data_IF_404955461629
#
_entry.id   IF_404955461629
#
_cell.length_a   1.000
_cell.length_b   1.000
_cell.length_c   1.000
_cell.angle_alpha   90.00
_cell.angle_beta   90.00
_cell.angle_gamma   90.00
#
_symmetry.space_group_name_H-M   'P 1'
#
loop_
_entity.id
_entity.type
_entity.pdbx_description
1 polymer ?
#
# COMPACT_ATOMS: atom_id res chain seq x y z
N UNK A 1 -9.50 -17.48 -6.25
CA UNK A 1 -8.72 -15.92 -5.60
C UNK A 1 -9.89 -15.43 -4.62
N UNK A 2 -9.65 -14.87 -3.43
CA UNK A 2 -10.08 -14.05 -3.18
C UNK A 2 -11.54 -13.33 -4.01
N UNK A 3 -12.92 -13.64 -3.89
CA UNK A 3 -13.21 -12.23 -5.21
C UNK A 3 -14.74 -11.71 -3.92
N UNK A 4 -15.59 -11.16 -4.58
CA UNK A 4 -16.56 -10.71 -3.77
C UNK A 4 -17.52 -10.79 -4.57
N UNK A 5 -18.96 -11.25 -3.55
CA UNK A 5 -19.90 -11.65 -4.01
C UNK A 5 -21.49 -10.66 -3.21
N UNK A 6 -21.91 -9.62 -3.90
CA UNK A 6 -22.52 -8.69 -3.24
C UNK A 6 -21.96 -8.41 -2.24
N UNK A 7 -22.22 -8.27 -1.10
CA UNK A 7 -21.54 -7.32 -0.31
C UNK A 7 -20.85 -8.25 0.97
N UNK A 8 -19.79 -9.41 0.33
CA UNK A 8 -19.63 -10.53 1.18
C UNK A 8 -18.29 -11.07 0.66
N UNK A 9 -17.02 -10.53 1.35
CA UNK A 9 -16.11 -11.71 0.38
C UNK A 9 -16.20 -13.12 0.28
N UNK A 10 -15.91 -13.63 -0.88
CA UNK A 10 -15.77 -14.82 -1.55
C UNK A 10 -14.57 -15.64 -1.45
N UNK A 11 -14.43 -17.10 -0.95
CA UNK A 11 -12.73 -17.70 -1.26
C UNK A 11 -13.42 -19.23 -1.70
N UNK A 12 -13.17 -19.84 -3.06
CA UNK A 12 -13.40 -21.79 -3.87
C UNK A 12 -15.54 -21.09 -3.44
N UNK A 13 -15.85 -20.36 -3.50
CA UNK A 13 -17.77 -20.54 -3.61
C UNK A 13 -17.96 -19.81 -2.20
N UNK A 14 -17.23 -20.39 -0.93
CA UNK A 14 -17.88 -20.16 0.40
C UNK A 14 -17.71 -18.53 0.62
N UNK A 15 -18.46 -18.20 1.58
CA UNK A 15 -18.71 -16.79 2.09
C UNK A 15 -17.12 -16.84 3.27
N UNK A 16 -16.12 -15.60 3.53
CA UNK A 16 -14.94 -15.70 4.20
C UNK A 16 -14.94 -14.52 4.98
N UNK A 17 -14.66 -14.54 6.32
CA UNK A 17 -14.17 -12.99 7.34
C UNK A 17 -12.95 -13.23 6.61
N UNK A 18 -12.25 -12.01 6.45
CA UNK A 18 -10.86 -11.72 7.05
C UNK A 18 -10.19 -11.36 8.34
N UNK A 19 -9.92 -12.24 9.13
CA UNK A 19 -9.20 -12.21 9.93
C UNK A 19 -8.04 -12.30 10.16
N UNK A 20 -6.92 -10.93 11.07
CA UNK A 20 -5.27 -10.87 10.77
C UNK A 20 -5.03 -9.86 11.48
N UNK A 21 -3.50 -9.53 11.09
CA UNK A 21 -3.03 -7.77 11.74
C UNK A 21 -2.62 -7.07 10.70
N UNK A 22 -1.96 -6.07 10.75
CA UNK A 22 -1.08 -5.53 10.40
C UNK A 22 -0.25 -5.85 10.90
N UNK A 23 1.09 -6.33 10.26
CA UNK A 23 2.21 -6.55 10.53
C UNK A 23 2.85 -4.82 10.42
N UNK A 24 2.41 -3.96 9.25
CA UNK A 24 2.52 -2.67 8.48
C UNK A 24 4.04 -2.35 7.95
N UNK A 25 5.11 -3.38 8.76
CA UNK A 25 6.39 -3.47 8.64
C UNK A 25 7.25 -4.16 9.34
N UNK A 26 8.33 -4.54 9.22
CA UNK A 26 9.74 -4.83 9.75
C UNK A 26 10.70 -4.22 10.01
N UNK A 27 11.08 -3.53 9.11
CA UNK A 27 11.82 -2.72 8.83
C UNK A 27 10.78 -1.38 8.44
N UNK A 28 10.50 -0.14 9.03
CA UNK A 28 9.86 0.85 8.47
C UNK A 28 10.00 1.31 6.85
N UNK A 29 9.53 1.18 5.89
CA UNK A 29 9.78 1.89 4.73
C UNK A 29 11.22 0.73 3.92
N UNK A 30 11.53 0.29 4.92
CA UNK A 30 13.10 -0.54 4.35
C UNK A 30 13.00 -2.15 4.38
N UNK A 31 11.53 -2.41 4.02
CA UNK A 31 11.10 -4.21 4.09
C UNK A 31 11.74 -4.94 2.67
N UNK A 32 10.96 -4.25 1.39
CA UNK A 32 11.37 -4.92 0.28
C UNK A 32 12.11 -3.41 -0.75
N UNK A 33 12.64 -4.53 -2.09
CA UNK A 33 13.77 -3.79 -3.10
C UNK A 33 14.56 -4.04 -2.06
N UNK A 34 15.69 -3.40 -3.41
CA UNK A 34 16.96 -3.25 -3.25
C UNK A 34 17.72 -4.36 -2.21
N UNK A 35 17.40 -5.54 -2.31
CA UNK A 35 18.03 -6.75 -1.24
C UNK A 35 17.48 -6.67 -0.02
N UNK A 36 16.44 -5.84 0.15
CA UNK A 36 16.25 -5.60 1.93
C UNK A 36 15.97 -6.93 2.32
N UNK A 37 14.38 -7.91 1.65
CA UNK A 37 13.79 -8.59 2.06
C UNK A 37 14.20 -9.93 2.75
N UNK A 38 15.66 -9.98 2.10
CA UNK A 38 16.78 -11.24 2.68
C UNK A 38 17.04 -11.11 4.44
N UNK A 39 17.15 -9.67 4.99
CA UNK A 39 17.19 -9.52 6.02
C UNK A 39 15.84 -9.54 6.81
N UNK A 40 14.80 -9.35 6.61
CA UNK A 40 13.59 -8.94 7.28
C UNK A 40 12.58 -10.55 7.06
N UNK A 41 13.18 -11.34 5.57
CA UNK A 41 11.96 -12.86 5.60
C UNK A 41 12.08 -13.78 6.32
N UNK A 42 12.68 -14.15 7.38
CA UNK A 42 12.84 -15.00 8.14
C UNK A 42 11.63 -14.46 9.71
N UNK A 43 11.76 -13.52 9.51
CA UNK A 43 10.53 -12.54 10.95
C UNK A 43 9.15 -12.67 10.04
N UNK A 44 9.15 -12.22 8.32
CA UNK A 44 7.84 -12.54 7.88
C UNK A 44 7.71 -13.99 7.98
N UNK A 45 7.87 -14.88 7.57
CA UNK A 45 7.58 -16.68 7.36
C UNK A 45 7.42 -16.37 8.80
N UNK A 46 7.83 -16.40 9.79
CA UNK A 46 7.81 -16.39 11.54
C UNK A 46 6.24 -16.36 12.01
N UNK A 47 5.99 -14.58 11.24
CA UNK A 47 4.50 -14.18 11.33
C UNK A 47 3.08 -14.95 10.72
N UNK A 48 3.64 -15.83 9.68
CA UNK A 48 2.92 -16.33 9.21
C UNK A 48 2.29 -17.68 9.61
N UNK A 49 3.41 -18.21 10.32
CA UNK A 49 3.41 -19.59 11.17
C UNK A 49 2.52 -18.85 12.38
N UNK A 50 2.46 -17.73 12.92
CA UNK A 50 2.20 -17.37 14.37
C UNK A 50 0.09 -16.93 13.84
N UNK A 51 0.15 -16.63 12.39
CA UNK A 51 -1.23 -16.16 12.36
C UNK A 51 -1.79 -17.44 11.65
N UNK A 52 -1.21 -18.24 11.38
CA UNK A 52 -1.38 -19.93 11.06
C UNK A 52 -2.05 -20.55 11.99
N UNK A 53 -1.26 -20.72 13.05
CA UNK A 53 -1.85 -21.31 14.62
C UNK A 53 -2.50 -20.69 14.85
N UNK A 54 -2.89 -19.37 15.40
CA UNK A 54 -3.97 -18.66 15.50
C UNK A 54 -5.19 -18.48 15.00
N UNK A 55 -5.36 -19.88 13.64
CA UNK A 55 -6.60 -19.23 12.71
C UNK A 55 -6.79 -18.17 12.36
N UNK A 56 -6.04 -17.13 11.97
CA UNK A 56 -5.97 -15.72 11.14
C UNK A 56 -6.12 -16.49 9.54
N UNK A 57 -6.10 -15.91 8.67
CA UNK A 57 -6.39 -15.45 7.63
C UNK A 57 -5.59 -14.76 6.62
N UNK A 58 -5.37 -13.58 7.04
CA UNK A 58 -5.02 -12.42 6.52
C UNK A 58 -3.73 -11.76 7.56
N UNK A 59 -3.34 -10.86 6.30
CA UNK A 59 -2.04 -9.59 6.72
C UNK A 59 -2.08 -8.18 6.31
N UNK A 60 -1.77 -7.66 6.58
CA UNK A 60 -1.93 -6.35 5.78
C UNK A 60 -0.09 -5.37 6.09
N UNK A 61 0.06 -5.13 5.15
CA UNK A 61 1.71 -5.17 4.85
C UNK A 61 2.37 -3.18 4.09
N UNK A 62 2.82 -2.64 4.31
CA UNK A 62 3.23 -1.31 3.64
C UNK A 62 4.18 -2.12 2.94
N UNK A 63 4.40 -1.00 1.82
CA UNK A 63 5.65 -1.15 0.98
C UNK A 63 6.51 0.22 0.31
N UNK A 64 5.29 0.99 0.36
CA UNK A 64 6.37 2.46 -0.14
C UNK A 64 6.59 3.31 0.85
N UNK A 65 5.37 3.40 1.54
CA UNK A 65 4.97 4.69 2.55
C UNK A 65 5.34 5.99 1.82
N UNK A 66 6.18 6.48 2.15
CA UNK A 66 6.23 7.72 1.78
C UNK A 66 7.29 7.75 0.20
N UNK A 67 8.42 6.84 0.49
CA UNK A 67 9.02 6.38 -0.93
C UNK A 67 10.26 6.53 -0.59
N UNK A 68 10.64 5.80 0.36
CA UNK A 68 12.21 6.21 1.20
C UNK A 68 12.99 5.53 0.57
N UNK A 69 12.55 4.16 -0.04
CA UNK A 69 13.87 2.91 -0.36
C UNK A 69 12.93 2.23 -2.12
N UNK A 70 12.05 2.28 -1.41
CA UNK A 70 10.70 2.08 -3.12
C UNK A 70 9.42 3.26 -3.80
N UNK A 71 9.30 3.58 -4.66
CA UNK A 71 10.02 3.05 -5.70
C UNK A 71 11.28 3.72 -6.20
N UNK A 72 12.04 3.53 -7.36
CA UNK A 72 13.34 4.25 -7.74
C UNK A 72 12.75 5.70 -8.25
N UNK A 73 13.18 6.71 -7.82
CA UNK A 73 12.70 8.11 -8.26
C UNK A 73 14.18 8.50 -9.50
N UNK A 74 13.80 9.54 -10.42
CA UNK A 74 14.90 9.98 -10.70
C UNK A 74 15.42 11.96 -9.86
N UNK A 75 16.39 12.22 -10.60
CA UNK A 75 16.32 13.91 -10.11
C UNK A 75 15.36 14.65 -9.91
N UNK A 76 14.27 14.55 -10.48
CA UNK A 76 12.95 15.44 -11.09
C UNK A 76 11.95 14.83 -10.03
N UNK A 77 11.88 13.72 -9.88
CA UNK A 77 10.92 12.97 -8.98
C UNK A 77 10.07 12.04 -10.11
N UNK A 78 10.38 11.65 -11.48
CA UNK A 78 9.75 10.89 -11.54
C UNK A 78 10.35 9.62 -11.76
N UNK A 79 9.57 8.76 -11.14
CA UNK A 79 9.73 7.29 -10.88
C UNK A 79 9.87 6.58 -12.31
N UNK A 80 11.39 5.50 -11.95
CA UNK A 80 12.32 4.87 -13.26
C UNK A 80 12.23 3.48 -13.25
N UNK A 81 11.72 3.02 -12.06
CA UNK A 81 11.71 1.54 -12.19
C UNK A 81 10.74 1.31 -10.53
N UNK A 82 11.33 0.21 -10.18
CA UNK A 82 10.22 -0.43 -8.54
C UNK A 82 11.12 -0.34 -7.48
N UNK A 83 12.16 -0.10 -7.68
CA UNK A 83 13.69 -0.25 -7.13
C UNK A 83 15.09 -0.08 -7.71
N UNK A 84 15.99 0.45 -6.97
CA UNK A 84 17.45 0.51 -7.43
C UNK A 84 18.06 -0.97 -7.74
N UNK A 85 17.64 -1.49 -6.90
CA UNK A 85 18.58 -3.05 -6.77
C UNK A 85 17.49 -4.04 -8.06
N UNK A 86 16.85 -3.82 -8.38
CA UNK A 86 15.66 -4.82 -9.18
C UNK A 86 15.16 -5.82 -8.52
N UNK A 87 15.19 -5.65 -7.34
CA UNK A 87 14.60 -6.75 -6.28
C UNK A 87 13.11 -7.01 -5.61
N UNK A 88 12.21 -5.53 -5.46
CA UNK A 88 11.09 -5.47 -4.95
C UNK A 88 9.92 -6.47 -5.80
N UNK A 89 10.06 -6.74 -6.98
CA UNK A 89 8.71 -7.59 -7.23
C UNK A 89 9.45 -9.24 -7.37
N UNK A 90 9.98 -9.75 -7.00
CA UNK A 90 10.67 -10.63 -6.75
C UNK A 90 10.80 -10.46 -4.82
N UNK A 91 11.03 -10.15 -4.07
CA UNK A 91 10.54 -10.03 -2.26
C UNK A 91 9.36 -10.31 -2.77
N UNK A 92 8.51 -9.35 -3.06
CA UNK A 92 7.24 -9.74 -2.56
C UNK A 92 6.64 -11.11 -3.24
N UNK A 93 6.93 -11.60 -4.55
CA UNK A 93 6.52 -12.88 -4.66
C UNK A 93 7.00 -13.23 -3.70
N UNK A 94 8.80 -13.68 -3.09
CA UNK A 94 9.06 -14.53 -2.06
C UNK A 94 7.87 -14.57 -1.19
N UNK A 95 7.28 -13.27 -0.64
CA UNK A 95 6.78 -12.68 0.56
C UNK A 95 5.37 -13.66 0.20
N UNK A 96 4.97 -13.78 -1.09
CA UNK A 96 3.52 -14.40 -1.08
C UNK A 96 3.41 -15.80 -1.00
N UNK A 97 4.98 -16.63 -1.91
CA UNK A 97 4.76 -17.59 -1.56
C UNK A 97 4.56 -18.59 -0.15
N UNK A 98 5.59 -17.40 0.43
CA UNK A 98 5.21 -18.00 1.88
C UNK A 98 4.27 -17.74 2.90
N UNK A 99 3.26 -17.10 2.40
CA UNK A 99 1.95 -16.62 2.83
C UNK A 99 0.95 -17.57 2.56
N UNK A 100 1.31 -17.96 0.95
CA UNK A 100 0.55 -19.26 0.34
C UNK A 100 1.03 -20.47 1.08
N UNK A 101 2.07 -20.68 1.49
CA UNK A 101 2.68 -22.07 2.46
C UNK A 101 1.39 -21.98 3.73
N UNK A 102 1.05 -20.75 4.38
CA UNK A 102 0.40 -20.85 5.81
C UNK A 102 -0.89 -20.40 5.27
N UNK A 103 -1.61 -20.57 4.20
CA UNK A 103 -3.06 -20.35 3.89
C UNK A 103 -3.48 -18.42 4.02
N UNK A 104 -2.41 -17.72 4.40
CA UNK A 104 -2.56 -16.27 4.32
C UNK A 104 -2.66 -15.16 3.23
N UNK A 105 -3.86 -14.58 3.35
CA UNK A 105 -3.77 -13.26 2.01
C UNK A 105 -3.36 -12.28 2.82
N UNK A 106 -2.38 -11.71 1.78
CA UNK A 106 -1.53 -10.52 1.51
C UNK A 106 -1.97 -9.55 1.43
N UNK A 107 -2.76 -8.20 1.99
CA UNK A 107 -2.79 -7.09 1.47
C UNK A 107 -1.90 -6.12 1.73
N UNK A 108 -1.32 -5.82 0.40
CA UNK A 108 0.24 -4.77 0.38
C UNK A 108 -0.71 -3.64 0.58
N UNK A 109 -0.44 -2.49 1.09
CA UNK A 109 -0.40 -1.11 0.92
C UNK A 109 0.47 -0.49 0.52
N UNK A 110 0.07 0.23 -0.26
CA UNK A 110 1.38 1.22 -1.31
C UNK A 110 1.91 2.60 -0.58
N UNK A 111 1.11 3.10 -0.05
CA UNK A 111 1.14 4.87 0.39
C UNK A 111 1.10 4.85 1.80
N UNK A 112 0.86 5.78 2.58
CA UNK A 112 0.92 6.55 3.64
C UNK A 112 1.05 7.90 3.94
N UNK A 113 -0.41 8.75 4.24
CA UNK A 113 -0.96 9.67 4.40
C UNK A 113 -0.96 10.24 5.62
N UNK A 114 -0.64 9.05 6.60
CA UNK A 114 -0.80 9.46 8.55
C UNK A 114 0.33 9.98 9.22
N UNK A 115 1.22 10.83 8.34
CA UNK A 115 2.65 10.95 8.58
C UNK A 115 3.02 11.94 7.30
N UNK A 116 3.78 12.81 7.62
CA UNK A 116 4.52 14.00 6.74
C UNK A 116 6.12 14.35 7.12
N UNK A 117 6.75 13.14 6.74
CA UNK A 117 8.62 13.03 6.66
C UNK A 117 9.25 13.77 5.63
N UNK A 118 10.63 13.23 6.10
CA UNK A 118 11.70 13.55 5.43
C UNK A 118 11.33 13.30 3.65
N UNK A 119 11.10 12.24 3.73
CA UNK A 119 10.55 12.03 1.69
C UNK A 119 9.56 11.99 1.32
N UNK A 120 8.35 13.08 2.33
CA UNK A 120 7.21 13.43 1.86
C UNK A 120 6.79 13.95 0.15
N UNK A 121 8.35 14.62 0.19
CA UNK A 121 8.24 15.40 -0.91
C UNK A 121 8.16 13.93 -2.38
N UNK A 122 8.61 12.87 -2.45
CA UNK A 122 8.35 11.83 -3.49
C UNK A 122 6.94 11.69 -3.49
N UNK A 123 5.99 11.49 -2.17
CA UNK A 123 4.46 11.18 -2.72
C UNK A 123 3.66 12.37 -3.10
N UNK A 124 4.21 13.55 -2.52
CA UNK A 124 3.46 14.91 -3.08
C UNK A 124 3.59 15.29 -4.20
N UNK A 125 5.14 15.18 -4.94
CA UNK A 125 5.44 14.97 -6.23
C UNK A 125 3.96 14.08 -7.07
N UNK A 126 3.73 12.65 -6.61
CA UNK A 126 2.76 11.72 -7.84
C UNK A 126 1.43 12.66 -7.14
N UNK A 127 0.99 12.96 -6.20
CA UNK A 127 -0.43 13.86 -5.78
C UNK A 127 -0.93 14.93 -6.78
N UNK A 128 0.11 16.00 -6.64
CA UNK A 128 0.27 16.99 -7.20
C UNK A 128 0.08 16.86 -8.74
N UNK A 129 1.28 15.95 -9.11
CA UNK A 129 1.70 15.88 -10.87
C UNK A 129 1.53 15.00 -11.17
N UNK A 130 0.14 15.08 -12.77
CA UNK A 130 0.13 13.45 -13.38
C UNK A 130 1.20 12.80 -14.12
N UNK A 131 1.82 13.84 -14.88
CA UNK A 131 3.12 13.26 -15.56
C UNK A 131 4.24 12.24 -14.02
N UNK A 132 4.01 12.84 -12.93
CA UNK A 132 4.63 12.35 -12.13
C UNK A 132 4.13 10.89 -11.98
N UNK A 133 2.53 11.27 -11.71
CA UNK A 133 1.72 9.98 -11.29
C UNK A 133 1.43 8.51 -12.35
N UNK A 134 2.29 9.31 -13.60
CA UNK A 134 2.06 8.30 -14.77
C UNK A 134 3.42 7.38 -14.98
N UNK A 135 4.09 8.17 -14.62
CA UNK A 135 5.60 7.74 -14.57
C UNK A 135 5.71 6.39 -13.24
N UNK A 136 4.73 6.44 -12.18
CA UNK A 136 4.69 5.45 -11.27
C UNK A 136 3.51 4.68 -11.74
N UNK A 137 3.14 4.72 -11.84
CA UNK A 137 2.19 3.85 -12.65
C UNK A 137 2.07 2.84 -13.41
N UNK A 138 3.31 3.70 -14.58
CA UNK A 138 3.98 3.17 -15.91
C UNK A 138 5.00 2.04 -15.79
N UNK A 139 5.88 2.53 -14.56
CA UNK A 139 7.16 2.38 -14.25
C UNK A 139 7.81 1.28 -12.72
N UNK A 140 6.55 1.31 -11.90
CA UNK A 140 6.26 0.74 -11.00
C UNK A 140 5.31 -0.16 -10.69
N UNK A 141 4.15 0.45 -10.73
CA UNK A 141 2.42 -0.08 -10.33
C UNK A 141 2.47 -1.14 -11.44
N UNK A 142 2.38 -0.71 -12.59
CA UNK A 142 1.66 -2.22 -14.04
C UNK A 142 2.97 -2.93 -13.80
N UNK A 143 4.08 -2.79 -13.63
CA UNK A 143 5.26 -3.67 -13.48
C UNK A 143 4.86 -4.88 -12.15
N UNK A 144 4.47 -4.11 -11.21
CA UNK A 144 4.32 -5.25 -9.96
C UNK A 144 3.02 -6.08 -9.95
N UNK A 145 1.61 -5.28 -10.60
CA UNK A 145 0.74 -6.02 -10.76
C UNK A 145 0.45 -7.31 -12.05
N UNK A 146 1.50 -6.78 -12.65
CA UNK A 146 1.15 -8.12 -13.92
C UNK A 146 2.22 -8.87 -13.46
N UNK A 147 2.84 -8.66 -12.49
CA UNK A 147 4.23 -9.93 -12.15
C UNK A 147 3.76 -10.86 -10.78
N UNK A 148 2.67 -10.25 -10.67
CA UNK A 148 1.84 -10.82 -8.86
C UNK A 148 0.48 -11.08 -9.20
N UNK A 149 0.25 -10.71 -10.36
CA UNK A 149 -1.77 -11.10 -10.60
C UNK A 149 -2.23 -12.27 -10.45
N UNK A 150 -1.68 -13.34 -10.42
CA UNK A 150 -1.35 -14.58 -10.36
C UNK A 150 -1.30 -15.24 -9.19
N UNK A 151 -0.52 -14.67 -7.87
CA UNK A 151 -0.03 -15.48 -7.02
C UNK A 151 -1.50 -15.73 -5.97
N UNK A 152 -2.05 -16.62 -5.65
CA UNK A 152 -3.24 -16.91 -4.95
C UNK A 152 -3.38 -16.39 -3.58
N UNK A 153 -1.79 -15.87 -2.94
CA UNK A 153 -1.78 -15.31 -1.35
C UNK A 153 -2.00 -13.90 -1.84
N UNK A 154 -2.07 -13.38 -2.98
CA UNK A 154 -2.31 -11.73 -2.99
C UNK A 154 -3.98 -11.29 -3.09
N UNK A 155 -3.92 -11.15 -1.80
CA UNK A 155 -5.82 -10.92 -1.35
C UNK A 155 -6.12 -9.47 -2.12
N UNK A 156 -5.63 -8.35 -2.26
CA UNK A 156 -5.93 -7.11 -2.54
C UNK A 156 -5.01 -6.12 -2.68
N UNK A 157 -4.83 -4.91 -3.31
CA UNK A 157 -3.90 -3.82 -3.10
C UNK A 157 -4.40 -2.90 -2.51
N UNK A 158 -4.23 -2.40 -0.90
CA UNK A 158 -4.33 -0.99 -0.89
C UNK A 158 -3.75 -0.03 -1.11
N UNK A 159 -4.60 0.95 -1.83
CA UNK A 159 -3.62 2.12 -2.29
C UNK A 159 -3.02 3.03 -1.36
N UNK A 160 -3.58 3.23 -0.08
CA UNK A 160 -2.78 4.15 0.85
C UNK A 160 -3.86 4.39 2.31
N UNK A 161 -2.95 4.11 3.07
CA UNK A 161 -2.99 4.51 4.50
C UNK A 161 -3.41 6.11 4.54
N UNK A 162 -4.82 5.72 5.13
CA UNK A 162 -4.98 7.04 6.09
C UNK A 162 -5.17 8.92 4.77
N UNK A 163 -5.38 8.67 3.99
CA UNK A 163 -5.33 10.02 2.82
C UNK A 163 -5.39 11.03 4.12
N UNK A 164 -6.98 10.99 4.89
CA UNK A 164 -7.28 11.90 5.65
C UNK A 164 -6.06 12.68 6.74
N UNK A 165 -5.08 12.13 7.12
CA UNK A 165 -3.98 12.52 7.77
C UNK A 165 -3.46 13.96 6.68
N UNK A 166 -3.36 14.18 5.86
CA UNK A 166 -3.09 15.01 4.89
C UNK A 166 -4.39 15.96 3.92
N UNK A 167 -5.72 15.61 4.14
CA UNK A 167 -6.63 16.41 3.44
C UNK A 167 -7.05 17.54 4.01
N UNK A 168 -7.22 18.37 3.44
CA UNK A 168 -7.67 19.88 3.79
C UNK A 168 -9.34 19.79 4.22
N UNK A 169 -9.41 19.60 5.49
CA UNK A 169 -10.77 19.72 6.22
C UNK A 169 -11.62 20.69 6.32
N UNK A 170 -13.34 21.23 6.28
CA UNK A 170 -13.46 22.72 5.68
C UNK A 170 -13.59 23.31 4.45
N UNK A 171 -13.64 22.43 3.74
CA UNK A 171 -13.50 22.72 2.13
C UNK A 171 -14.96 22.52 2.02
N UNK A 172 -15.20 23.73 1.30
CA UNK A 172 -16.94 23.72 0.72
C UNK A 172 -16.66 23.58 -1.16
N UNK A 173 -17.60 22.16 -1.48
CA UNK A 173 -17.78 22.27 -2.85
C UNK A 173 -19.05 22.33 -3.17
N UNK A 174 -19.26 22.66 -4.98
CA UNK A 174 -20.56 22.32 -5.48
C UNK A 174 -20.87 20.30 -5.29
N UNK A 175 -19.90 19.77 -5.65
CA UNK A 175 -19.28 18.87 -5.57
C UNK A 175 -19.19 17.93 -4.37
N UNK A 176 -20.48 17.35 -3.98
CA UNK A 176 -20.82 16.63 -2.69
C UNK A 176 -19.68 15.33 -2.26
N UNK A 177 -19.42 15.03 -3.54
CA UNK A 177 -17.42 13.96 -3.34
C UNK A 177 -16.34 14.80 -2.82
N UNK A 178 -16.00 16.27 -3.02
CA UNK A 178 -15.04 17.02 -3.03
C UNK A 178 -15.74 17.92 -1.73
N UNK A 179 -16.74 17.89 -0.73
CA UNK A 179 -16.88 18.83 0.50
C UNK A 179 -16.51 17.88 1.34
N UNK A 180 -15.51 19.04 2.12
CA UNK A 180 -14.87 18.28 3.11
C UNK A 180 -15.58 19.44 4.69
N UNK A 181 -16.67 19.80 4.53
CA UNK A 181 -17.17 20.69 5.83
C UNK A 181 -17.66 19.52 6.62
N UNK A 182 -18.15 18.50 6.27
CA UNK A 182 -18.27 17.36 7.52
C UNK A 182 -17.25 16.73 8.24
N UNK A 183 -15.98 17.11 7.76
CA UNK A 183 -14.34 16.96 8.37
C UNK A 183 -13.95 17.92 9.30
N UNK A 184 -14.74 18.90 9.49
CA UNK A 184 -14.92 20.03 10.56
C UNK A 184 -14.54 19.44 11.96
N UNK A 185 -13.66 20.15 12.65
CA UNK A 185 -12.90 19.86 14.11
C UNK A 185 -13.02 18.04 14.23
N UNK A 186 -12.99 17.35 13.38
CA UNK A 186 -12.94 15.81 13.12
C UNK A 186 -11.22 14.68 13.31
N UNK A 187 -10.44 15.85 13.53
CA UNK A 187 -9.25 15.76 13.27
C UNK A 187 -8.14 15.56 12.15
N UNK A 188 -8.97 15.61 11.33
CA UNK A 188 -8.64 15.51 9.74
C UNK A 188 -7.30 16.64 9.13
N UNK A 189 -6.19 16.42 8.79
CA UNK A 189 -5.45 17.25 8.25
C UNK A 189 -4.30 17.15 9.41
N UNK A 190 -3.65 16.11 9.71
CA UNK A 190 -3.14 15.82 11.43
C UNK A 190 -1.72 16.11 10.92
N UNK A 191 -1.32 15.28 9.96
CA UNK A 191 -0.15 15.63 9.59
C UNK A 191 0.51 16.64 8.33
N UNK A 192 -0.76 17.04 8.28
CA UNK A 192 -0.50 18.45 7.06
C UNK A 192 -2.01 18.38 6.33
N UNK A 193 -2.13 20.28 6.42
CA UNK A 193 -3.34 20.21 5.63
C UNK A 193 -2.95 20.42 3.69
N UNK A 194 -2.96 19.51 3.34
CA UNK A 194 -1.82 19.53 2.18
C UNK A 194 -2.65 19.14 0.57
N UNK A 195 -4.04 18.68 0.92
CA UNK A 195 -4.79 17.97 -0.66
C UNK A 195 -6.07 18.19 -0.37
N UNK A 196 -6.63 18.52 -1.70
CA UNK A 196 -7.89 18.58 -2.08
C UNK A 196 -8.45 16.75 -1.83
N UNK A 197 -9.73 16.60 -2.04
CA UNK A 197 -10.14 15.56 -2.22
C UNK A 197 -10.29 15.38 -3.56
N UNK A 198 -10.18 16.54 -4.77
CA UNK A 198 -10.29 15.89 -6.03
C UNK A 198 -8.68 15.80 -6.03
N UNK A 199 -7.47 16.27 -5.56
CA UNK A 199 -6.25 15.96 -5.72
C UNK A 199 -6.04 14.33 -5.36
N UNK A 200 -6.68 13.42 -4.37
CA UNK A 200 -6.25 12.33 -3.60
C UNK A 200 -6.60 11.34 -4.71
N UNK A 201 -8.10 12.00 -5.25
CA UNK A 201 -9.11 11.21 -6.18
C UNK A 201 -8.63 11.03 -8.08
N UNK A 202 -7.28 11.22 -8.45
CA UNK A 202 -6.95 11.53 -9.27
C UNK A 202 -6.52 10.18 -10.32
#
# INVERSE_FOLDING_TARGET
>A
RLGIHGTHFTYNGHRVFLAGINKAWEHYAYDFGNGQYNGVKARYEHVFQQLQAAGANSIRVWIHIEGESSPKFDGNGHVTGTDNGGTLINDMRVMLRAAQQHNIFVFPTLWNGAVNQNYHYRLNGLIKDTGKLNSYIDHALKPMVLALKDMPSLGGWDLMNEPEGELIPDLTSTDPCFDTRHLHNSGAGWAGKLYTPQELLR
#
